data_IF_747470017104
#
_entry.id   IF_747470017104
#
_cell.length_a   1.000
_cell.length_b   1.000
_cell.length_c   1.000
_cell.angle_alpha   90.00
_cell.angle_beta   90.00
_cell.angle_gamma   90.00
#
_symmetry.space_group_name_H-M   'P 1'
#
loop_
_entity.id
_entity.type
_entity.pdbx_description
1 polymer ?
#
# COMPACT_ATOMS: atom_id res chain seq x y z
N UNK A 1 15.85 -1.16 11.59
CA UNK A 1 16.56 -0.46 12.25
C UNK A 1 16.77 -0.88 13.66
N UNK A 2 17.49 -1.76 13.70
CA UNK A 2 18.18 -1.86 15.31
C UNK A 2 18.38 -0.40 16.17
N UNK A 3 18.23 -0.99 17.38
CA UNK A 3 19.19 -0.07 18.86
C UNK A 3 20.29 1.31 18.42
N UNK A 4 21.54 0.01 17.52
CA UNK A 4 22.68 0.68 17.41
C UNK A 4 22.63 1.86 15.98
N UNK A 5 21.82 1.48 15.42
CA UNK A 5 21.75 2.44 13.93
C UNK A 5 21.13 3.78 14.77
N UNK A 6 20.26 3.77 16.09
CA UNK A 6 19.89 4.75 16.62
C UNK A 6 21.02 5.47 17.82
N UNK A 7 22.22 5.07 17.97
CA UNK A 7 22.95 5.32 18.70
C UNK A 7 24.39 5.91 17.86
N UNK A 8 24.54 5.90 16.25
CA UNK A 8 25.03 6.50 15.88
C UNK A 8 25.47 8.23 15.84
N UNK A 9 24.38 8.80 16.40
CA UNK A 9 24.07 10.06 16.79
C UNK A 9 25.15 10.33 17.73
N UNK A 10 24.89 10.01 18.88
CA UNK A 10 25.93 9.97 19.93
C UNK A 10 27.11 9.77 19.97
N UNK A 11 27.74 8.50 18.57
CA UNK A 11 28.80 8.00 18.67
C UNK A 11 29.70 9.01 17.22
N UNK A 12 28.75 9.95 17.04
CA UNK A 12 29.24 10.94 15.99
C UNK A 12 29.52 12.48 16.85
N UNK A 13 29.53 12.36 18.14
CA UNK A 13 30.00 13.45 18.99
C UNK A 13 30.85 13.64 18.95
N UNK A 14 32.20 15.07 19.36
CA UNK A 14 33.20 15.15 19.45
C UNK A 14 33.70 14.70 21.05
N UNK A 15 32.90 14.89 21.86
CA UNK A 15 32.97 14.34 23.54
C UNK A 15 33.10 12.86 23.45
N UNK A 16 32.46 12.13 22.78
CA UNK A 16 32.51 10.73 22.67
C UNK A 16 33.47 10.21 22.18
N UNK A 17 33.69 10.94 20.92
CA UNK A 17 34.86 10.43 19.88
C UNK A 17 35.96 10.67 20.72
N UNK A 18 36.64 11.84 21.71
CA UNK A 18 37.12 11.99 22.37
C UNK A 18 37.42 11.15 23.31
N UNK A 19 36.26 10.82 24.28
CA UNK A 19 36.89 9.87 25.02
C UNK A 19 36.91 8.76 24.64
N UNK A 20 36.18 8.22 23.38
CA UNK A 20 36.81 6.96 23.06
C UNK A 20 37.99 6.89 22.56
N UNK A 21 39.07 7.84 22.33
CA UNK A 21 40.03 7.79 21.35
C UNK A 21 40.81 8.25 22.69
N UNK A 22 40.95 8.68 23.45
CA UNK A 22 41.82 8.31 25.11
C UNK A 22 41.75 7.33 25.92
N UNK A 23 40.92 6.50 25.84
CA UNK A 23 39.92 5.38 26.40
C UNK A 23 39.66 5.81 27.94
N UNK A 24 38.93 6.89 27.74
CA UNK A 24 38.34 7.93 28.73
C UNK A 24 36.51 7.23 29.12
N UNK A 25 36.37 7.78 30.08
CA UNK A 25 35.09 7.61 30.20
C UNK A 25 33.99 8.73 29.48
N UNK A 26 33.13 7.78 28.64
CA UNK A 26 31.88 8.84 28.19
C UNK A 26 31.16 9.59 28.85
N UNK A 27 31.49 11.03 28.53
CA UNK A 27 31.22 12.15 29.61
C UNK A 27 29.61 12.54 28.93
N UNK A 28 28.97 13.00 30.04
CA UNK A 28 27.33 13.51 30.16
C UNK A 28 27.57 14.44 29.10
N UNK A 29 28.81 15.13 28.70
CA UNK A 29 28.72 15.95 27.23
C UNK A 29 28.25 15.52 26.02
N UNK A 30 29.06 14.16 26.04
CA UNK A 30 28.57 13.79 24.66
C UNK A 30 26.93 13.49 24.17
N UNK A 31 26.20 13.13 25.60
CA UNK A 31 24.94 12.98 25.24
C UNK A 31 24.60 14.57 25.07
N UNK A 32 24.42 15.31 25.92
CA UNK A 32 24.11 16.84 25.49
C UNK A 32 24.56 17.22 24.25
N UNK A 33 25.35 17.39 23.95
CA UNK A 33 26.06 17.46 21.95
C UNK A 33 24.62 16.92 21.66
N UNK A 34 24.73 15.47 21.64
CA UNK A 34 24.12 14.41 20.83
C UNK A 34 22.51 14.74 21.07
N UNK A 35 21.95 15.58 21.84
CA UNK A 35 20.62 16.19 22.12
C UNK A 35 20.47 17.48 21.79
N UNK A 36 21.48 18.42 21.43
CA UNK A 36 21.10 19.45 20.65
C UNK A 36 21.66 18.83 19.83
N UNK A 37 22.34 18.48 18.55
CA UNK A 37 22.27 17.88 17.29
C UNK A 37 21.19 17.56 16.62
N UNK A 38 20.11 16.70 18.17
CA UNK A 38 19.00 16.30 17.55
C UNK A 38 17.74 17.37 17.61
N UNK A 39 17.22 17.65 16.75
CA UNK A 39 15.99 18.51 17.06
C UNK A 39 15.06 17.43 17.91
N UNK A 40 14.21 18.67 18.47
CA UNK A 40 12.77 17.94 19.52
C UNK A 40 12.17 16.89 19.07
N UNK A 41 12.05 16.91 17.72
CA UNK A 41 11.62 15.97 17.73
C UNK A 41 12.06 14.53 17.59
N UNK A 42 13.21 14.52 17.52
CA UNK A 42 14.67 13.00 17.50
C UNK A 42 14.82 12.99 18.70
N UNK A 43 14.60 13.98 19.86
CA UNK A 43 15.82 13.28 21.18
C UNK A 43 15.19 12.07 21.66
N UNK A 44 13.77 11.39 21.54
CA UNK A 44 13.51 10.49 21.82
C UNK A 44 14.80 9.37 21.54
N UNK A 45 15.65 9.14 20.49
CA UNK A 45 16.27 8.54 19.73
C UNK A 45 17.34 8.17 21.04
N UNK A 46 17.33 9.30 21.83
CA UNK A 46 18.48 8.88 23.18
C UNK A 46 18.04 8.03 24.25
N UNK A 47 16.73 7.60 24.13
CA UNK A 47 16.54 6.18 24.96
C UNK A 47 17.17 4.83 24.95
N UNK A 48 17.28 4.74 23.68
CA UNK A 48 17.89 3.72 23.04
C UNK A 48 19.78 4.04 23.54
N UNK A 49 20.18 5.12 23.61
CA UNK A 49 21.84 5.37 23.52
C UNK A 49 21.60 5.35 25.21
N UNK A 50 20.67 5.56 26.00
CA UNK A 50 20.27 5.50 27.55
C UNK A 50 20.63 4.05 28.07
N UNK A 51 19.47 3.55 27.82
CA UNK A 51 19.16 2.11 27.32
C UNK A 51 21.12 1.14 27.33
N UNK A 52 21.55 1.25 26.19
CA UNK A 52 23.15 0.98 25.99
C UNK A 52 23.69 1.72 27.20
N UNK A 53 23.81 2.74 27.30
CA UNK A 53 24.64 3.61 28.28
C UNK A 53 24.75 2.53 29.64
N UNK A 54 23.28 2.12 30.14
CA UNK A 54 22.80 1.43 31.61
C UNK A 54 23.11 0.32 31.63
N UNK A 55 23.35 -0.39 30.16
CA UNK A 55 23.55 -2.16 30.12
C UNK A 55 25.16 -2.16 30.44
N UNK A 56 25.82 -0.99 29.68
CA UNK A 56 27.14 -0.78 29.55
C UNK A 56 27.71 -1.04 31.21
N UNK A 57 27.15 0.15 32.11
CA UNK A 57 27.07 0.37 33.11
C UNK A 57 27.15 -0.93 33.97
N UNK A 58 26.03 -1.81 34.04
CA UNK A 58 25.59 -2.58 34.60
C UNK A 58 26.63 -4.17 34.40
N UNK A 59 27.04 -3.73 33.25
CA UNK A 59 28.29 -5.32 32.67
C UNK A 59 29.64 -4.77 33.16
N UNK A 60 29.71 -3.49 33.62
CA UNK A 60 30.92 -2.96 34.16
C UNK A 60 32.00 -3.06 32.70
N UNK A 61 31.75 -2.35 31.43
CA UNK A 61 32.71 -2.01 30.82
C UNK A 61 32.80 -0.52 30.96
N UNK A 62 34.66 -0.90 30.55
CA UNK A 62 35.67 0.58 30.71
C UNK A 62 34.68 1.66 29.89
N UNK A 63 35.30 2.71 30.30
CA UNK A 63 34.38 3.93 29.57
C UNK A 63 32.93 4.48 30.40
N UNK A 64 32.67 3.46 30.89
CA UNK A 64 31.10 3.63 31.04
C UNK A 64 30.79 3.81 32.90
N UNK A 65 30.26 5.19 33.24
CA UNK A 65 30.42 5.24 35.01
C UNK A 65 29.11 5.91 35.56
N UNK A 66 28.50 5.02 36.87
CA UNK A 66 27.59 5.56 37.50
C UNK A 66 26.78 7.20 37.68
N UNK A 67 28.41 7.82 38.05
CA UNK A 67 27.68 9.79 38.16
C UNK A 67 27.21 9.91 36.51
N UNK A 68 27.53 9.79 35.32
CA UNK A 68 27.11 9.91 33.75
C UNK A 68 25.56 9.54 34.00
N UNK A 69 25.67 8.13 34.32
CA UNK A 69 24.30 7.57 34.31
C UNK A 69 23.61 8.31 35.03
N UNK A 70 23.53 8.48 36.32
CA UNK A 70 22.50 9.41 36.85
C UNK A 70 22.19 10.56 36.93
N UNK A 71 22.68 11.03 35.74
CA UNK A 71 21.99 12.18 34.72
C UNK A 71 21.70 12.11 33.93
N UNK A 72 21.80 10.80 33.24
CA UNK A 72 20.92 10.50 32.13
C UNK A 72 19.51 9.95 32.48
N UNK A 73 19.42 9.19 34.03
CA UNK A 73 18.08 9.11 34.14
C UNK A 73 17.38 10.23 34.86
N UNK A 74 17.88 11.67 34.93
CA UNK A 74 16.97 12.78 35.31
C UNK A 74 16.86 13.00 33.79
N UNK A 75 16.96 12.53 32.68
CA UNK A 75 16.14 13.45 31.69
C UNK A 75 14.87 12.86 31.51
N UNK A 76 13.79 14.03 30.82
CA UNK A 76 12.77 13.72 30.52
C UNK A 76 12.93 13.60 29.11
N UNK A 77 12.79 12.51 28.20
CA UNK A 77 12.74 12.79 26.71
C UNK A 77 11.43 12.44 26.43
N UNK A 78 10.99 13.50 25.57
CA UNK A 78 9.86 13.10 25.03
C UNK A 78 9.73 11.63 23.78
N UNK A 79 8.58 11.04 23.53
CA UNK A 79 8.25 9.80 23.21
C UNK A 79 8.21 10.01 21.38
N UNK A 80 8.71 9.38 20.17
CA UNK A 80 8.39 10.08 18.89
C UNK A 80 7.40 10.12 18.64
N UNK A 81 7.93 11.24 17.91
CA UNK A 81 6.14 12.41 17.45
C UNK A 81 5.30 11.13 16.54
N UNK A 82 3.85 10.35 17.53
CA UNK A 82 3.25 9.49 16.67
C UNK A 82 2.53 9.88 15.64
N UNK A 83 2.56 9.32 14.20
CA UNK A 83 1.42 9.64 13.59
C UNK A 83 1.55 10.59 12.48
N UNK A 84 2.91 11.56 12.66
CA UNK A 84 3.09 12.95 12.01
C UNK A 84 3.11 12.24 10.44
N UNK A 85 3.32 11.27 9.52
CA UNK A 85 3.19 11.27 8.42
C UNK A 85 1.37 10.50 8.09
N UNK A 86 0.72 10.56 8.97
CA UNK A 86 -0.71 10.67 8.45
C UNK A 86 -1.04 11.61 8.68
N UNK A 87 -1.32 12.24 9.76
CA UNK A 87 -1.54 13.55 10.07
C UNK A 87 -0.91 14.46 9.12
N UNK A 88 -0.19 14.31 8.25
CA UNK A 88 0.50 15.74 7.27
C UNK A 88 -0.18 14.67 5.88
N UNK A 89 -0.72 13.66 5.63
CA UNK A 89 -0.97 12.92 4.25
C UNK A 89 0.12 12.86 3.37
N UNK A 90 1.60 12.52 4.08
CA UNK A 90 2.65 12.64 3.90
C UNK A 90 2.68 11.94 2.49
N UNK A 91 3.49 12.05 1.14
CA UNK A 91 3.07 11.43 -0.34
C UNK A 91 3.84 9.98 0.14
N UNK A 92 4.94 9.88 0.52
CA UNK A 92 6.40 8.98 0.57
C UNK A 92 6.07 7.55 1.93
N UNK A 93 5.35 8.30 3.01
CA UNK A 93 5.58 7.76 4.71
C UNK A 93 3.91 7.21 4.89
N UNK A 94 3.20 8.52 4.49
CA UNK A 94 1.60 8.81 4.96
C UNK A 94 0.88 7.33 4.30
N UNK A 95 -0.58 7.63 4.22
CA UNK A 95 -1.30 6.45 3.91
C UNK A 95 -1.88 6.50 2.51
N UNK A 96 -1.60 5.95 1.79
CA UNK A 96 -2.27 6.05 0.41
C UNK A 96 -3.26 6.55 -0.25
N UNK A 97 -3.57 7.53 -1.20
CA UNK A 97 -4.84 8.00 -1.18
C UNK A 97 -5.56 7.06 -1.94
N UNK A 98 -6.89 7.41 -2.10
CA UNK A 98 -8.32 6.81 -3.20
C UNK A 98 -7.59 5.86 -4.07
N UNK A 99 -6.85 6.89 -5.03
CA UNK A 99 -6.58 7.06 -6.46
C UNK A 99 -5.26 5.96 -6.28
N UNK A 100 -4.20 6.14 -5.73
CA UNK A 100 -2.83 5.38 -5.68
C UNK A 100 -3.30 3.57 -5.08
N UNK A 101 -4.44 3.48 -4.58
CA UNK A 101 -4.64 2.21 -4.10
C UNK A 101 -5.77 1.61 -5.48
N UNK A 102 -6.70 2.57 -6.05
CA UNK A 102 -6.88 2.19 -7.00
C UNK A 102 -6.55 1.79 -8.54
N UNK A 103 -5.35 2.88 -8.63
CA UNK A 103 -4.24 2.50 -9.84
C UNK A 103 -3.57 1.13 -9.47
N UNK A 104 -2.87 0.72 -8.28
CA UNK A 104 -2.57 -0.81 -7.80
C UNK A 104 -3.17 -1.44 -8.25
N UNK A 105 -4.44 -1.73 -7.79
CA UNK A 105 -5.63 -2.24 -8.19
C UNK A 105 -5.76 -2.53 -9.56
N UNK A 106 -6.48 -1.88 -10.32
CA UNK A 106 -6.01 -1.73 -11.95
C UNK A 106 -4.68 -2.16 -12.19
N UNK A 107 -3.92 -2.12 -11.69
CA UNK A 107 -2.21 -2.15 -12.52
C UNK A 107 -1.90 -3.70 -11.92
N UNK A 108 -2.54 -4.04 -11.31
CA UNK A 108 -2.25 -5.65 -10.77
C UNK A 108 -3.52 -6.65 -11.91
N UNK A 109 -4.28 -6.39 -11.57
CA UNK A 109 -5.07 -6.95 -12.48
C UNK A 109 -4.56 -7.14 -14.08
N UNK A 110 -4.24 -5.86 -14.50
CA UNK A 110 -3.60 -5.84 -16.14
C UNK A 110 -2.23 -6.73 -16.00
N UNK A 111 -1.39 -6.76 -15.17
CA UNK A 111 0.06 -7.35 -15.40
C UNK A 111 -0.37 -9.06 -15.32
N UNK A 112 -1.73 -9.25 -14.24
CA UNK A 112 -2.32 -10.56 -13.93
C UNK A 112 -2.82 -11.21 -15.53
N UNK A 113 -3.37 -10.20 -15.82
CA UNK A 113 -4.04 -11.04 -17.45
C UNK A 113 -3.18 -11.32 -18.64
N UNK A 114 -1.89 -10.26 -18.18
CA UNK A 114 -0.65 -10.17 -19.47
C UNK A 114 0.14 -11.21 -18.83
N UNK A 115 0.07 -11.96 -17.32
CA UNK A 115 1.10 -12.88 -17.05
C UNK A 115 2.60 -12.50 -16.96
N UNK A 116 3.00 -11.26 -16.80
CA UNK A 116 3.51 -10.44 -16.82
C UNK A 116 4.57 -10.22 -15.19
N UNK A 117 3.66 -11.13 -14.22
CA UNK A 117 4.23 -10.60 -13.05
C UNK A 117 4.29 -12.13 -12.49
N UNK A 118 5.30 -11.65 -11.33
CA UNK A 118 5.54 -13.23 -10.46
C UNK A 118 4.28 -13.10 -9.29
N UNK A 119 3.91 -14.56 -9.01
CA UNK A 119 2.39 -14.91 -8.13
C UNK A 119 2.99 -14.25 -6.54
N UNK A 120 4.46 -14.58 -6.44
CA UNK A 120 4.56 -14.13 -4.94
C UNK A 120 4.55 -12.30 -4.92
N UNK A 121 5.36 -11.58 -5.61
CA UNK A 121 4.63 -10.12 -5.89
C UNK A 121 3.34 -9.89 -5.80
N UNK A 122 2.73 -11.13 -6.82
CA UNK A 122 1.31 -10.09 -6.68
C UNK A 122 0.28 -10.79 -5.18
N UNK A 123 0.61 -11.81 -4.58
CA UNK A 123 0.55 -12.56 -2.80
C UNK A 123 0.69 -11.19 -1.94
N UNK A 124 2.04 -10.73 -2.37
CA UNK A 124 2.73 -9.53 -1.46
C UNK A 124 1.89 -8.47 -1.14
N UNK A 125 1.36 -8.05 -2.36
CA UNK A 125 0.42 -6.83 -2.66
C UNK A 125 -1.14 -7.21 -2.21
N UNK A 126 -1.58 -8.14 -2.43
CA UNK A 126 -3.24 -8.56 -2.13
C UNK A 126 -3.09 -8.74 -0.95
N UNK A 127 -1.97 -9.31 0.13
CA UNK A 127 -2.20 -9.47 1.33
C UNK A 127 -1.93 -8.29 2.28
N UNK A 128 -1.04 -6.99 1.51
CA UNK A 128 -0.99 -5.71 2.49
C UNK A 128 -1.94 -4.90 2.09
N UNK A 129 -2.90 -4.99 0.91
CA UNK A 129 -3.77 -4.42 0.24
C UNK A 129 -5.46 -4.84 1.21
N UNK A 130 -5.25 -6.02 1.93
CA UNK A 130 -6.97 -6.87 2.36
C UNK A 130 -6.58 -6.62 3.37
N UNK A 131 -5.21 -6.55 4.38
CA UNK A 131 -5.15 -6.67 5.76
C UNK A 131 -4.49 -5.63 6.33
N UNK A 132 -3.72 -4.72 5.79
CA UNK A 132 -2.72 -3.71 6.39
C UNK A 132 -2.19 -4.15 7.99
N UNK A 133 -1.34 -5.66 7.71
CA UNK A 133 -0.37 -6.39 8.10
C UNK A 133 1.03 -5.91 8.37
N UNK A 134 1.66 -5.98 9.31
CA UNK A 134 2.84 -5.80 9.68
C UNK A 134 3.60 -6.91 8.76
N UNK A 135 5.00 -6.51 8.27
CA UNK A 135 5.55 -7.52 7.45
C UNK A 135 5.69 -8.78 8.19
N UNK A 136 6.63 -9.00 9.67
CA UNK A 136 6.58 -10.06 10.16
C UNK A 136 5.84 -11.28 10.23
N UNK A 137 4.71 -10.61 10.17
CA UNK A 137 2.94 -11.36 10.19
C UNK A 137 3.26 -11.91 9.21
N UNK A 138 3.15 -11.81 7.36
CA UNK A 138 3.31 -11.99 6.57
C UNK A 138 4.33 -12.93 6.34
N UNK A 139 5.56 -13.29 6.50
CA UNK A 139 6.65 -13.67 6.79
C UNK A 139 6.53 -14.70 7.91
N UNK A 140 5.81 -14.80 8.57
CA UNK A 140 5.43 -16.02 9.50
C UNK A 140 4.32 -16.91 8.88
N UNK A 141 3.56 -16.16 8.01
CA UNK A 141 2.00 -17.11 7.28
C UNK A 141 2.60 -18.19 6.53
N UNK A 142 1.65 -19.80 7.00
CA UNK A 142 1.94 -21.03 6.01
C UNK A 142 0.52 -21.13 5.25
N UNK A 143 0.74 -21.80 4.30
CA UNK A 143 -0.09 -22.86 3.62
C UNK A 143 -1.26 -22.85 3.71
N UNK A 144 -1.38 -23.43 5.19
CA UNK A 144 -2.39 -23.63 6.30
C UNK A 144 -3.61 -22.92 6.76
N UNK A 145 -3.01 -21.43 6.17
CA UNK A 145 -3.41 -20.16 6.95
C UNK A 145 -4.60 -19.58 5.97
N UNK A 146 -4.66 -20.45 4.89
CA UNK A 146 -5.94 -20.24 4.14
C UNK A 146 -6.36 -21.09 4.07
N UNK A 147 -8.14 -21.11 3.92
CA UNK A 147 -8.79 -21.61 4.00
C UNK A 147 -10.22 -21.03 2.90
N UNK A 148 -10.98 -21.96 1.58
CA UNK A 148 -11.72 -21.61 0.83
C UNK A 148 -13.32 -21.87 1.90
N UNK A 149 -13.95 -20.59 1.52
CA UNK A 149 -15.33 -20.59 1.64
C UNK A 149 -16.03 -20.85 0.67
N UNK A 150 -16.96 -22.22 0.87
CA UNK A 150 -17.63 -23.08 -0.50
C UNK A 150 -19.11 -23.09 -0.39
N UNK A 151 -19.66 -22.58 -0.60
CA UNK A 151 -21.29 -22.52 -0.63
C UNK A 151 -21.68 -23.49 -2.24
N UNK A 152 -22.72 -24.20 -2.26
CA UNK A 152 -23.12 -24.78 -3.12
C UNK A 152 -22.23 -25.42 -4.71
N UNK A 153 -21.04 -25.76 -4.09
CA UNK A 153 -19.95 -26.19 -4.88
C UNK A 153 -18.66 -24.92 -5.44
N UNK A 154 -19.29 -23.90 -5.44
CA UNK A 154 -18.43 -22.64 -5.77
C UNK A 154 -18.11 -21.98 -4.62
N UNK A 155 -16.29 -21.73 -4.85
CA UNK A 155 -16.10 -20.67 -3.69
C UNK A 155 -15.92 -18.96 -3.96
N UNK A 156 -16.95 -18.97 -2.76
CA UNK A 156 -17.76 -17.57 -2.51
C UNK A 156 -16.59 -16.38 -1.40
N UNK A 157 -15.60 -16.86 -1.45
CA UNK A 157 -14.49 -16.31 -0.80
C UNK A 157 -13.28 -16.73 0.26
N UNK A 158 -12.45 -16.70 0.83
CA UNK A 158 -11.56 -17.03 1.73
C UNK A 158 -11.56 -16.22 2.98
N UNK A 159 -11.38 -17.30 3.98
CA UNK A 159 -10.57 -16.57 5.35
C UNK A 159 -9.31 -16.87 5.40
N UNK A 160 -8.53 -16.05 5.46
CA UNK A 160 -7.07 -15.77 6.16
C UNK A 160 -7.09 -15.93 7.56
N UNK A 161 -6.16 -17.11 7.66
CA UNK A 161 -5.45 -16.77 9.37
C UNK A 161 -4.65 -16.11 9.48
N UNK A 162 -4.09 -14.75 9.83
CA UNK A 162 -3.20 -13.66 10.37
C UNK A 162 -2.50 -13.76 11.58
N UNK A 163 -1.32 -14.19 11.18
CA UNK A 163 -0.52 -14.30 12.72
C UNK A 163 -0.37 -13.38 13.73
N UNK A 164 -0.16 -13.27 14.64
CA UNK A 164 -0.43 -12.24 15.60
C UNK A 164 1.13 -12.53 16.64
N UNK A 165 1.79 -11.08 16.46
CA UNK A 165 2.84 -10.96 17.03
C UNK A 165 2.32 -9.79 18.70
N UNK A 166 2.75 -11.36 19.25
CA UNK A 166 2.49 -10.75 20.76
C UNK A 166 3.76 -9.91 21.18
N UNK A 167 3.96 -8.83 21.98
CA UNK A 167 4.93 -7.99 22.58
C UNK A 167 5.49 -9.26 23.68
N UNK A 168 6.76 -9.68 23.47
CA UNK A 168 7.26 -10.65 24.57
C UNK A 168 7.46 -11.95 25.05
N UNK A 169 7.05 -12.56 23.82
CA UNK A 169 6.60 -13.65 23.48
C UNK A 169 7.66 -14.41 22.14
N UNK A 170 8.28 -15.56 22.71
CA UNK A 170 9.20 -15.94 22.06
C UNK A 170 9.26 -17.02 20.28
N UNK A 171 7.94 -16.97 20.69
CA UNK A 171 6.83 -18.18 19.65
C UNK A 171 6.23 -17.25 18.50
N UNK A 172 6.75 -17.02 17.02
CA UNK A 172 5.72 -16.90 16.11
C UNK A 172 4.68 -17.91 15.64
N UNK A 173 3.85 -17.28 15.97
CA UNK A 173 2.40 -17.85 15.65
C UNK A 173 1.36 -18.18 17.22
N UNK A 174 1.40 -17.55 18.33
CA UNK A 174 0.52 -18.26 19.18
C UNK A 174 -0.84 -18.07 18.82
N UNK A 175 -1.16 -17.58 18.16
CA UNK A 175 -2.43 -16.87 17.52
C UNK A 175 -2.74 -15.97 16.71
N UNK A 176 -4.13 -15.95 16.47
CA UNK A 176 -4.47 -16.18 15.28
C UNK A 176 -5.45 -14.77 14.77
N UNK A 177 -5.37 -14.07 14.01
CA UNK A 177 -6.86 -13.33 13.57
C UNK A 177 -7.44 -13.48 12.06
N UNK A 178 -8.63 -13.75 12.16
CA UNK A 178 -9.05 -14.80 11.01
C UNK A 178 -9.53 -13.09 10.47
N UNK A 179 -9.61 -12.81 8.91
CA UNK A 179 -9.84 -11.88 7.88
C UNK A 179 -10.82 -12.88 6.57
N UNK A 180 -11.57 -12.18 6.29
CA UNK A 180 -12.43 -12.55 5.18
C UNK A 180 -11.79 -11.91 3.87
N UNK A 181 -11.77 -12.62 2.90
CA UNK A 181 -10.82 -12.30 1.47
C UNK A 181 -12.01 -12.27 0.69
N UNK A 182 -12.00 -11.82 -0.04
CA UNK A 182 -12.92 -12.09 -1.77
C UNK A 182 -12.37 -12.34 -2.71
N UNK A 183 -13.23 -13.39 -3.66
CA UNK A 183 -12.35 -14.17 -4.01
C UNK A 183 -11.20 -13.79 -5.29
N UNK A 184 -11.05 -12.52 -5.53
CA UNK A 184 -9.95 -12.47 -6.26
C UNK A 184 -8.47 -12.70 -5.77
N UNK A 185 -8.66 -12.03 -4.46
CA UNK A 185 -7.46 -12.29 -3.23
C UNK A 185 -7.05 -13.21 -2.89
N UNK A 186 -8.29 -14.21 -2.70
CA UNK A 186 -8.01 -15.16 -2.51
C UNK A 186 -7.45 -16.55 -2.95
N UNK A 187 -7.83 -16.41 -4.50
CA UNK A 187 -7.74 -16.96 -5.63
C UNK A 187 -5.98 -16.74 -6.02
N UNK A 188 -5.76 -15.66 -5.70
CA UNK A 188 -4.08 -15.19 -5.72
C UNK A 188 -3.03 -15.85 -4.88
N UNK A 189 -3.53 -16.28 -3.44
CA UNK A 189 -2.97 -16.97 -2.57
C UNK A 189 -3.08 -18.01 -3.09
N UNK A 190 -4.02 -18.72 -3.63
CA UNK A 190 -4.36 -20.15 -3.76
C UNK A 190 -3.27 -20.85 -4.90
N UNK A 191 -3.05 -19.57 -5.75
CA UNK A 191 -2.44 -19.67 -7.15
C UNK A 191 -0.80 -20.16 -6.32
N UNK A 192 -0.46 -19.09 -5.69
CA UNK A 192 1.12 -19.53 -4.86
C UNK A 192 1.17 -20.50 -4.17
N UNK A 193 0.10 -20.96 -3.37
CA UNK A 193 0.03 -22.39 -2.68
C UNK A 193 0.17 -23.40 -3.70
N UNK A 194 -0.02 -23.03 -4.89
CA UNK A 194 -0.27 -24.25 -6.05
C UNK A 194 1.07 -24.40 -6.58
N UNK A 195 1.83 -23.04 -6.85
CA UNK A 195 3.00 -23.56 -7.45
C UNK A 195 4.36 -23.70 -6.36
N UNK A 196 3.92 -23.69 -5.39
CA UNK A 196 4.92 -23.61 -3.53
C UNK A 196 4.72 -24.91 -3.76
N UNK A 197 3.79 -25.74 -4.45
CA UNK A 197 3.70 -27.34 -4.55
C UNK A 197 4.24 -27.77 -5.33
N UNK A 198 4.49 -27.14 -6.61
CA UNK A 198 5.63 -27.59 -7.77
C UNK A 198 6.66 -27.57 -7.91
N UNK A 199 7.47 -27.22 -6.49
CA UNK A 199 8.67 -27.74 -6.00
C UNK A 199 9.31 -28.55 -5.55
N UNK A 200 10.74 -29.32 -6.15
CA UNK A 200 10.57 -30.49 -5.50
C UNK A 200 11.03 -30.63 -3.58
N UNK A 201 11.38 -31.54 -2.68
CA UNK A 201 11.03 -31.65 -1.65
C UNK A 201 12.32 -31.39 -0.96
N UNK A 202 13.17 -30.90 -1.32
CA UNK A 202 14.20 -30.25 -1.03
C UNK A 202 14.11 -29.24 0.51
N UNK A 203 12.85 -28.51 0.06
CA UNK A 203 12.07 -27.72 0.96
C UNK A 203 11.18 -27.94 1.64
N UNK A 204 11.04 -29.37 2.29
CA UNK A 204 9.91 -29.87 3.09
C UNK A 204 10.04 -30.10 4.38
N UNK A 205 9.96 -28.90 4.67
CA UNK A 205 9.46 -28.48 6.53
C UNK A 205 8.21 -28.45 6.34
N UNK A 206 7.83 -29.73 7.40
CA UNK A 206 6.35 -29.68 7.64
C UNK A 206 5.71 -28.32 7.84
N UNK A 207 6.43 -27.07 8.14
CA UNK A 207 5.87 -25.64 8.80
C UNK A 207 5.54 -25.01 7.04
N UNK A 208 5.99 -25.85 5.68
CA UNK A 208 5.07 -25.24 4.68
C UNK A 208 4.89 -23.32 4.78
N UNK A 209 5.91 -22.77 4.33
CA UNK A 209 5.47 -21.16 4.35
C UNK A 209 5.01 -20.55 3.24
N UNK A 210 4.13 -19.55 3.65
CA UNK A 210 3.14 -19.14 2.32
C UNK A 210 4.34 -18.54 1.48
N UNK A 211 5.28 -17.57 1.95
CA UNK A 211 6.25 -17.28 1.16
C UNK A 211 7.58 -17.94 1.65
N UNK A 212 8.20 -18.42 0.13
CA UNK A 212 9.06 -19.56 0.89
C UNK A 212 10.62 -18.70 0.05
N UNK A 213 11.48 -18.85 1.11
CA UNK A 213 12.99 -18.68 0.29
C UNK A 213 13.62 -19.82 -0.55
N UNK A 214 14.55 -20.16 -1.51
CA UNK A 214 15.48 -20.50 -2.48
C UNK A 214 16.04 -21.36 -1.75
N UNK A 215 16.70 -20.83 -0.61
CA UNK A 215 17.95 -21.35 -0.14
C UNK A 215 17.30 -21.58 1.23
N UNK A 216 18.08 -22.31 2.30
CA UNK A 216 18.11 -22.59 3.99
C UNK A 216 18.84 -21.40 4.30
N UNK A 217 19.20 -20.80 4.84
CA UNK A 217 20.30 -19.99 5.81
C UNK A 217 21.57 -20.69 6.01
N UNK A 218 22.27 -20.27 5.07
CA UNK A 218 24.49 -21.23 5.49
C UNK A 218 23.77 -21.18 7.69
N UNK A 219 23.45 -20.43 8.27
CA UNK A 219 23.67 -20.51 9.88
C UNK A 219 21.84 -20.60 10.16
N UNK A 220 22.05 -21.86 10.88
CA UNK A 220 21.20 -21.86 11.89
C UNK A 220 20.59 -20.40 12.73
N UNK A 221 20.05 -20.09 12.42
CA UNK A 221 19.32 -18.47 13.68
C UNK A 221 18.91 -19.00 14.46
N UNK A 222 18.83 -20.63 15.21
CA UNK A 222 18.05 -20.95 16.50
C UNK A 222 16.96 -21.22 17.03
N UNK A 223 16.09 -20.85 15.26
CA UNK A 223 15.28 -20.61 14.97
C UNK A 223 14.23 -22.05 14.94
N UNK A 224 14.77 -23.05 14.67
CA UNK A 224 14.25 -24.48 14.65
C UNK A 224 14.23 -24.80 12.96
N UNK A 225 14.15 -25.84 12.77
CA UNK A 225 14.15 -26.53 11.44
C UNK A 225 12.58 -25.69 10.93
N UNK A 226 11.34 -25.82 11.80
CA UNK A 226 10.34 -24.79 11.37
C UNK A 226 10.11 -23.45 10.65
N UNK A 227 11.30 -22.82 10.97
CA UNK A 227 11.60 -21.55 10.25
C UNK A 227 12.54 -21.49 9.52
N UNK A 228 13.29 -22.39 9.24
CA UNK A 228 14.08 -22.88 8.00
C UNK A 228 13.89 -21.92 6.57
N UNK A 229 12.85 -21.76 5.82
CA UNK A 229 12.13 -21.70 5.10
C UNK A 229 11.40 -20.61 4.42
N UNK A 230 11.06 -20.21 5.78
CA UNK A 230 10.11 -18.71 5.65
C UNK A 230 11.17 -17.20 5.10
N UNK A 231 10.49 -16.53 4.96
CA UNK A 231 11.59 -15.56 3.91
C UNK A 231 11.44 -14.61 5.89
N UNK A 232 12.07 -13.89 5.48
CA UNK A 232 12.44 -12.32 6.84
C UNK A 232 11.45 -11.32 6.57
N UNK A 233 10.94 -11.01 7.40
CA UNK A 233 9.68 -9.64 7.44
C UNK A 233 10.94 -8.58 6.31
N UNK A 234 12.44 -8.30 6.24
CA UNK A 234 12.89 -7.57 5.17
C UNK A 234 12.67 -7.94 3.82
N UNK A 235 12.93 -9.17 3.28
CA UNK A 235 12.74 -10.09 2.32
C UNK A 235 11.13 -9.87 2.05
N UNK A 236 10.35 -9.67 2.99
CA UNK A 236 8.45 -10.01 2.59
C UNK A 236 8.51 -8.25 1.77
N UNK A 237 9.17 -7.06 2.39
CA UNK A 237 9.17 -6.02 2.53
C UNK A 237 10.04 -5.76 0.95
N UNK A 238 11.31 -6.26 0.42
CA UNK A 238 11.61 -5.98 -0.50
C UNK A 238 10.80 -6.51 -1.71
N UNK A 239 10.25 -7.83 -1.10
CA UNK A 239 9.02 -8.71 -2.13
C UNK A 239 8.42 -7.59 -2.73
N UNK A 240 7.43 -6.83 -1.77
CA UNK A 240 6.41 -5.50 -1.87
C UNK A 240 6.97 -4.33 -2.63
N UNK A 241 8.04 -4.00 -2.58
CA UNK A 241 8.79 -3.04 -3.61
C UNK A 241 8.87 -3.29 -4.89
N UNK A 242 9.62 -4.74 -4.63
CA UNK A 242 9.74 -5.22 -6.29
C UNK A 242 8.08 -5.33 -7.38
N UNK A 243 7.00 -5.86 -6.44
CA UNK A 243 5.84 -5.87 -7.19
C UNK A 243 4.96 -4.72 -7.51
N UNK A 244 5.59 -3.43 -6.63
CA UNK A 244 4.93 -2.55 -6.82
C UNK A 244 5.71 -1.25 -7.93
N UNK A 245 6.93 -1.98 -8.13
CA UNK A 245 8.13 -1.07 -9.01
C UNK A 245 7.81 -1.57 -10.57
N UNK A 246 7.14 -2.63 -10.25
CA UNK A 246 6.70 -3.57 -11.41
C UNK A 246 5.85 -3.21 -12.18
N UNK A 247 4.45 -3.16 -11.21
CA UNK A 247 3.11 -2.13 -11.57
C UNK A 247 3.47 -0.49 -12.49
N UNK A 248 4.56 -0.01 -12.12
CA UNK A 248 4.97 1.18 -12.45
C UNK A 248 4.62 2.53 -11.81
N UNK A 249 3.98 2.30 -10.71
CA UNK A 249 2.66 3.01 -10.02
C UNK A 249 3.81 4.52 -9.95
N UNK A 250 2.92 5.80 -10.57
CA UNK A 250 3.16 6.91 -9.73
C UNK A 250 2.63 7.26 -8.40
N UNK A 251 3.35 7.66 -7.74
CA UNK A 251 2.76 8.79 -5.89
C UNK A 251 1.96 10.09 -6.50
N UNK A 252 1.29 10.26 -5.86
CA UNK A 252 0.43 12.04 -6.05
C UNK A 252 1.47 12.91 -6.14
N UNK A 253 2.97 13.06 -5.74
CA UNK A 253 4.08 13.59 -6.10
C UNK A 253 4.74 13.71 -7.01
N UNK A 254 4.20 12.44 -8.39
CA UNK A 254 4.50 12.34 -9.87
C UNK A 254 5.59 11.45 -10.10
N UNK A 255 6.48 11.39 -8.44
CA UNK A 255 7.35 10.43 -8.25
C UNK A 255 7.14 8.52 -8.34
N UNK A 256 8.05 8.28 -8.86
CA UNK A 256 7.63 6.05 -8.30
C UNK A 256 7.42 5.96 -7.10
N UNK A 257 5.90 5.19 -6.85
CA UNK A 257 5.43 5.21 -5.79
C UNK A 257 6.51 4.28 -4.23
N UNK A 258 6.80 4.92 -3.71
CA UNK A 258 7.36 4.28 -2.22
C UNK A 258 6.19 3.29 -1.64
N UNK A 259 6.49 2.03 -1.03
CA UNK A 259 5.52 1.16 -0.43
C UNK A 259 6.20 0.85 0.86
N UNK A 260 5.47 0.50 1.57
CA UNK A 260 6.01 -0.65 3.25
C UNK A 260 4.55 -0.64 3.38
N UNK A 261 5.06 -2.06 4.32
CA UNK A 261 3.62 -2.53 5.24
C UNK A 261 3.30 -1.76 6.12
N UNK A 262 3.91 -0.38 6.68
CA UNK A 262 3.36 0.31 7.51
C UNK A 262 2.51 1.31 6.65
N UNK A 263 2.55 1.76 5.14
CA UNK A 263 1.91 2.59 4.54
C UNK A 263 0.85 1.60 4.15
N UNK A 264 0.39 0.62 3.85
CA UNK A 264 -0.60 -0.16 3.82
C UNK A 264 -1.42 -0.40 4.89
N UNK A 265 -1.00 -0.26 6.10
CA UNK A 265 -1.84 -0.31 7.45
C UNK A 265 -2.29 1.11 7.61
N UNK A 266 -1.54 1.84 7.29
CA UNK A 266 -1.77 3.63 7.70
C UNK A 266 -3.15 3.63 6.56
N UNK A 267 -2.98 3.08 5.20
CA UNK A 267 -4.09 3.46 4.50
C UNK A 267 -5.23 2.43 4.82
N UNK A 268 -5.30 1.16 5.34
CA UNK A 268 -6.06 0.36 5.67
C UNK A 268 -7.33 1.49 6.82
N UNK A 269 -6.59 1.75 7.78
CA UNK A 269 -7.20 2.52 9.12
C UNK A 269 -7.43 4.09 8.73
N UNK A 270 -7.22 4.57 7.82
CA UNK A 270 -7.71 5.94 7.22
C UNK A 270 -8.85 5.40 6.90
N UNK A 271 -8.74 4.68 5.50
CA UNK A 271 -10.00 4.27 4.98
C UNK A 271 -11.53 3.49 6.31
N UNK A 272 -10.94 3.00 6.57
CA UNK A 272 -11.89 2.16 8.20
C UNK A 272 -12.34 3.84 8.35
N UNK A 273 -11.89 4.26 8.98
CA UNK A 273 -12.02 5.73 9.77
C UNK A 273 -13.02 6.77 8.98
N UNK A 274 -12.33 6.95 7.83
CA UNK A 274 -13.49 7.26 6.37
C UNK A 274 -15.07 6.90 6.56
N UNK A 275 -14.65 5.79 6.25
CA UNK A 275 -16.05 4.69 6.66
C UNK A 275 -16.72 4.60 7.26
N UNK A 276 -16.08 5.58 8.30
CA UNK A 276 -17.01 5.61 9.24
C UNK A 276 -17.21 4.40 10.74
N UNK A 277 -15.97 3.80 10.19
CA UNK A 277 -15.60 2.58 11.96
C UNK A 277 -15.56 3.18 12.95
N UNK A 278 -15.93 1.85 13.98
CA UNK A 278 -16.10 2.26 15.07
C UNK A 278 -14.17 2.25 15.53
N UNK A 279 -13.81 3.03 16.67
CA UNK A 279 -12.57 2.94 17.08
C UNK A 279 -12.39 1.44 17.18
N UNK A 280 -13.45 0.71 18.04
CA UNK A 280 -13.18 -0.42 18.35
C UNK A 280 -12.99 -1.51 17.28
N UNK A 281 -13.69 -1.32 16.08
CA UNK A 281 -13.07 -2.18 15.16
C UNK A 281 -11.88 -1.79 14.31
N UNK A 282 -11.53 -0.46 14.66
CA UNK A 282 -9.97 0.23 13.69
C UNK A 282 -9.42 -0.89 15.35
N UNK A 283 -9.24 -1.14 16.08
CA UNK A 283 -8.67 -1.58 17.24
C UNK A 283 -8.38 -3.18 16.73
N UNK A 284 -9.45 -3.94 16.32
CA UNK A 284 -9.64 -5.04 16.07
C UNK A 284 -8.91 -4.63 14.27
N UNK A 285 -8.67 -4.24 13.59
CA UNK A 285 -8.30 -4.62 12.68
C UNK A 285 -7.12 -4.18 12.56
N UNK A 286 -6.83 -3.36 13.28
CA UNK A 286 -5.21 -3.43 13.43
C UNK A 286 -4.40 -4.29 14.40
N UNK A 287 -5.27 -5.26 14.79
CA UNK A 287 -4.79 -6.44 15.95
C UNK A 287 -3.88 -5.36 16.77
N UNK A 288 -3.88 -4.07 17.49
CA UNK A 288 -3.51 -3.50 18.27
C UNK A 288 -4.36 -4.06 19.84
N UNK A 289 -3.21 -4.29 20.97
CA UNK A 289 -3.32 -3.98 22.51
C UNK A 289 -3.79 -2.71 23.21
N UNK A 290 -3.56 -1.91 22.25
CA UNK A 290 -3.69 -0.70 22.97
C UNK A 290 -4.16 0.43 21.86
N UNK A 291 -5.36 1.50 22.72
CA UNK A 291 -5.86 2.41 21.78
C UNK A 291 -5.29 3.64 20.68
N UNK A 292 -4.20 4.01 21.84
CA UNK A 292 -3.26 5.29 21.75
C UNK A 292 -2.79 5.46 20.62
N UNK A 293 -2.66 4.31 19.52
CA UNK A 293 -2.17 4.73 18.12
C UNK A 293 -3.15 4.53 16.92
N UNK A 294 -4.51 4.39 17.72
CA UNK A 294 -5.85 4.70 16.57
C UNK A 294 -5.89 6.21 16.75
N UNK A 295 -5.71 6.79 17.97
CA UNK A 295 -6.18 8.32 17.72
C UNK A 295 -5.60 9.33 16.80
N UNK A 296 -4.28 8.95 16.20
CA UNK A 296 -3.31 9.66 15.26
C UNK A 296 -4.92 9.48 13.90
N UNK A 297 -6.03 8.45 13.97
CA UNK A 297 -6.85 8.81 12.98
C UNK A 297 -7.99 9.47 13.28
N UNK A 298 -8.41 10.23 14.38
CA UNK A 298 -9.56 11.37 14.49
C UNK A 298 -9.32 12.40 14.30
N UNK A 299 -8.27 13.08 14.02
CA UNK A 299 -7.53 14.19 13.86
C UNK A 299 -7.65 14.21 12.35
N UNK A 300 -7.99 12.84 11.66
CA UNK A 300 -8.13 13.02 10.37
C UNK A 300 -9.51 13.42 9.89
N UNK A 301 -10.40 14.42 10.51
CA UNK A 301 -11.49 15.27 10.48
C UNK A 301 -11.93 16.07 9.04
N UNK A 302 -12.52 15.88 8.23
CA UNK A 302 -13.59 16.23 6.90
C UNK A 302 -12.25 16.16 5.85
N UNK A 303 -12.62 14.90 4.93
CA UNK A 303 -11.96 15.28 4.01
C UNK A 303 -13.00 16.35 3.18
N UNK A 304 -12.69 17.62 3.82
CA UNK A 304 -13.68 18.76 2.72
C UNK A 304 -13.30 17.97 1.57
N UNK A 305 -14.51 17.82 0.23
CA UNK A 305 -14.52 17.27 -0.45
C UNK A 305 -13.52 18.67 -1.64
N UNK A 306 -12.38 18.02 -1.74
CA UNK A 306 -11.80 19.43 -3.02
C UNK A 306 -12.72 19.47 -4.46
N UNK A 307 -12.82 20.84 -4.65
CA UNK A 307 -13.77 20.85 -5.69
C UNK A 307 -13.32 19.79 -7.11
N UNK A 308 -13.48 18.84 -7.53
CA UNK A 308 -12.98 18.22 -8.94
C UNK A 308 -13.96 19.24 -10.06
N UNK A 309 -13.61 19.86 -10.62
CA UNK A 309 -14.40 20.71 -11.59
C UNK A 309 -13.50 19.85 -12.75
N UNK A 310 -13.71 20.11 -14.20
CA UNK A 310 -13.74 19.05 -15.30
C UNK A 310 -12.21 19.96 -15.54
N UNK A 311 -11.42 21.63 -15.33
CA UNK A 311 -10.14 21.94 -15.29
C UNK A 311 -9.45 21.22 -14.29
N UNK A 312 -9.99 21.22 -13.42
CA UNK A 312 -8.71 20.48 -12.25
C UNK A 312 -8.63 18.80 -12.64
N UNK A 313 -9.99 17.97 -13.13
CA UNK A 313 -9.60 16.88 -13.39
C UNK A 313 -8.82 16.54 -14.76
N UNK A 314 -9.12 17.36 -15.95
CA UNK A 314 -7.76 17.26 -17.11
C UNK A 314 -6.50 17.76 -16.31
N UNK A 315 -6.44 18.46 -15.51
CA UNK A 315 -4.57 19.26 -15.05
C UNK A 315 -3.96 17.92 -14.63
N UNK A 316 -5.05 16.80 -13.19
CA UNK A 316 -4.73 15.65 -12.59
C UNK A 316 -4.63 14.41 -13.54
N UNK A 317 -5.10 14.75 -14.10
CA UNK A 317 -6.06 13.09 -15.25
C UNK A 317 -4.43 12.56 -15.72
N UNK A 318 -3.23 12.67 -16.21
CA UNK A 318 -2.01 12.33 -15.91
C UNK A 318 -1.78 10.89 -14.28
N UNK A 319 -2.30 11.63 -13.59
CA UNK A 319 -1.99 10.83 -12.05
C UNK A 319 -3.09 9.69 -12.09
N UNK A 320 -3.83 9.53 -12.75
CA UNK A 320 -5.16 8.49 -12.89
C UNK A 320 -4.80 7.35 -13.37
N UNK A 321 -3.09 7.48 -14.51
CA UNK A 321 -3.14 6.42 -15.06
C UNK A 321 -3.71 5.44 -15.52
N UNK A 322 -5.06 5.49 -15.87
CA UNK A 322 -6.20 4.70 -16.21
C UNK A 322 -5.48 4.24 -18.24
N UNK A 323 -5.97 2.27 -17.74
CA UNK A 323 -5.34 1.76 -18.46
C UNK A 323 -6.19 1.26 -19.88
N UNK A 324 -7.15 2.37 -19.84
CA UNK A 324 -7.92 1.72 -20.88
C UNK A 324 -7.06 2.34 -22.68
N UNK A 325 -7.06 1.78 -23.12
CA UNK A 325 -6.62 1.61 -24.66
C UNK A 325 -7.47 2.72 -25.64
N UNK A 326 -6.44 3.16 -26.26
CA UNK A 326 -7.08 4.53 -27.40
C UNK A 326 -6.57 3.54 -28.84
N UNK A 327 -7.93 3.39 -29.59
CA UNK A 327 -7.82 3.29 -31.16
C UNK A 327 -8.64 3.98 -31.86
N UNK A 328 -7.97 3.94 -33.30
CA UNK A 328 -8.26 4.78 -34.04
C UNK A 328 -10.08 4.77 -34.26
N UNK A 329 -10.69 3.39 -34.41
CA UNK A 329 -11.97 2.93 -34.63
C UNK A 329 -12.16 2.04 -34.22
N UNK A 330 -13.40 1.21 -34.68
CA UNK A 330 -14.00 -0.22 -34.70
C UNK A 330 -13.17 -1.01 -35.21
N UNK A 331 -12.87 -0.38 -36.46
CA UNK A 331 -11.69 -1.52 -37.08
C UNK A 331 -10.36 -2.13 -36.36
N UNK A 332 -10.20 -1.48 -35.90
CA UNK A 332 -8.56 -1.40 -34.94
C UNK A 332 -8.81 -2.03 -33.82
N UNK A 333 -10.20 -1.89 -33.26
CA UNK A 333 -10.38 -2.65 -32.11
C UNK A 333 -10.78 -3.97 -31.86
N UNK A 334 -9.35 -4.72 -31.20
CA UNK A 334 -9.92 -6.06 -31.07
C UNK A 334 -11.61 -6.05 -30.90
N UNK A 335 -11.99 -7.38 -31.24
CA UNK A 335 -13.14 -8.09 -31.36
C UNK A 335 -14.60 -6.55 -32.12
N UNK A 336 -13.76 -5.35 -32.56
CA UNK A 336 -14.28 -4.51 -33.50
C UNK A 336 -15.66 -5.13 -34.47
N UNK A 337 -15.65 -6.35 -34.63
CA UNK A 337 -15.94 -7.00 -35.80
C UNK A 337 -17.25 -7.65 -35.50
N UNK A 338 -17.64 -7.67 -33.70
CA UNK A 338 -18.60 -7.94 -32.90
C UNK A 338 -19.51 -6.85 -32.65
N UNK A 339 -20.57 -6.66 -33.30
CA UNK A 339 -21.84 -5.50 -32.64
C UNK A 339 -21.76 -5.31 -31.15
N UNK A 340 -22.20 -6.81 -30.64
CA UNK A 340 -22.16 -6.57 -29.16
C UNK A 340 -20.70 -6.10 -28.14
N UNK A 341 -19.74 -6.02 -28.39
CA UNK A 341 -18.54 -5.42 -27.87
C UNK A 341 -18.74 -4.19 -28.19
N UNK A 342 -19.33 -3.32 -28.67
CA UNK A 342 -19.75 -1.78 -28.51
C UNK A 342 -20.30 -1.90 -27.64
N UNK A 343 -19.43 -0.35 -27.04
CA UNK A 343 -20.04 0.40 -25.34
C UNK A 343 -20.59 1.42 -26.20
N UNK A 344 -22.07 1.82 -25.51
CA UNK A 344 -22.60 2.77 -26.12
C UNK A 344 -22.56 3.87 -24.60
N UNK A 345 -22.50 5.01 -25.06
CA UNK A 345 -23.11 5.69 -24.48
C UNK A 345 -24.61 6.86 -24.28
N UNK A 346 -25.80 6.32 -23.87
CA UNK A 346 -27.14 7.16 -23.69
C UNK A 346 -27.10 8.54 -23.28
N UNK A 347 -27.27 9.38 -24.28
CA UNK A 347 -27.66 10.96 -23.99
C UNK A 347 -29.52 10.71 -24.27
N UNK A 348 -29.34 10.90 -22.73
CA UNK A 348 -31.09 11.13 -22.87
C UNK A 348 -31.60 12.13 -23.24
N UNK A 349 -30.93 13.82 -23.06
CA UNK A 349 -31.54 14.98 -23.11
C UNK A 349 -31.29 14.93 -24.89
N UNK A 350 -30.29 14.40 -25.18
CA UNK A 350 -30.44 14.91 -26.84
C UNK A 350 -30.94 13.36 -27.74
N UNK A 351 -31.42 12.73 -26.77
CA UNK A 351 -32.31 10.87 -27.29
C UNK A 351 -31.57 10.55 -28.35
N UNK A 352 -29.81 10.39 -27.92
CA UNK A 352 -28.37 9.70 -28.76
C UNK A 352 -28.07 8.91 -28.01
N UNK A 353 -27.80 7.35 -28.90
CA UNK A 353 -26.51 6.80 -28.47
C UNK A 353 -25.46 6.12 -29.27
N UNK A 354 -24.49 6.82 -28.50
CA UNK A 354 -23.17 7.17 -29.44
C UNK A 354 -22.07 6.04 -28.83
N UNK A 355 -21.79 5.57 -30.06
CA UNK A 355 -20.69 4.39 -29.20
C UNK A 355 -19.00 5.36 -28.96
N UNK A 356 -19.05 5.03 -27.17
CA UNK A 356 -17.36 5.08 -26.57
C UNK A 356 -16.70 4.39 -27.18
N UNK A 357 -16.88 2.94 -27.66
CA UNK A 357 -15.51 2.03 -27.55
C UNK A 357 -15.61 0.82 -27.72
N UNK A 358 -14.98 -0.52 -27.82
CA UNK A 358 -14.94 -1.33 -28.17
C UNK A 358 -14.62 -2.28 -26.70
N UNK A 359 -14.97 -3.38 -26.26
CA UNK A 359 -14.67 -4.20 -25.42
C UNK A 359 -13.99 -5.50 -25.58
N UNK A 360 -12.50 -5.62 -25.57
CA UNK A 360 -11.59 -6.17 -25.97
C UNK A 360 -11.86 -7.96 -25.29
N UNK A 361 -13.19 -8.05 -24.21
CA UNK A 361 -13.50 -8.90 -23.04
C UNK A 361 -13.90 -9.83 -24.01
N UNK A 362 -13.70 -11.29 -24.41
CA UNK A 362 -14.70 -12.40 -24.55
C UNK A 362 -15.79 -13.13 -23.65
N UNK A 363 -15.61 -12.55 -21.97
CA UNK A 363 -16.97 -13.10 -21.07
C UNK A 363 -17.64 -11.54 -20.67
N UNK A 364 -18.79 -11.87 -20.33
CA UNK A 364 -19.59 -11.25 -19.71
C UNK A 364 -19.03 -10.49 -18.27
N UNK A 365 -18.91 -8.94 -18.37
CA UNK A 365 -18.38 -8.86 -16.92
C UNK A 365 -19.68 -8.34 -15.95
N UNK A 366 -20.42 -7.92 -16.18
CA UNK A 366 -21.77 -7.40 -15.25
C UNK A 366 -21.41 -6.69 -15.03
N UNK A 367 -20.64 -5.37 -15.90
CA UNK A 367 -20.37 -3.73 -15.32
C UNK A 367 -21.20 -2.71 -16.09
N UNK A 368 -21.73 -2.13 -15.53
CA UNK A 368 -22.36 -0.71 -15.98
C UNK A 368 -21.24 0.16 -17.48
N UNK A 369 -21.86 -0.38 -18.33
CA UNK A 369 -21.17 0.48 -19.83
C UNK A 369 -21.76 1.71 -19.56
N UNK A 370 -20.95 2.31 -20.15
CA UNK A 370 -19.72 2.91 -20.11
C UNK A 370 -18.96 2.81 -19.29
N UNK A 371 -19.62 3.37 -18.21
CA UNK A 371 -18.79 4.44 -17.17
C UNK A 371 -17.29 3.26 -16.87
N UNK A 372 -18.08 2.11 -15.77
CA UNK A 372 -17.06 0.91 -15.78
C UNK A 372 -16.02 0.79 -16.49
N UNK A 373 -15.82 0.77 -17.66
CA UNK A 373 -14.99 0.26 -18.97
C UNK A 373 -14.05 1.43 -18.99
N UNK A 374 -13.93 2.45 -18.99
CA UNK A 374 -12.97 3.40 -18.94
C UNK A 374 -11.71 3.18 -17.58
N UNK A 375 -11.60 2.43 -16.65
CA UNK A 375 -11.33 1.91 -15.73
C UNK A 375 -10.60 0.41 -16.35
N UNK A 376 -11.00 -0.18 -16.86
CA UNK A 376 -10.93 -1.50 -17.90
C UNK A 376 -9.65 -1.32 -18.90
N UNK A 377 -8.95 -2.41 -18.19
CA UNK A 377 -7.64 -2.83 -19.24
C UNK A 377 -7.88 -2.93 -20.67
N UNK A 378 -9.56 -3.97 -20.90
CA UNK A 378 -9.33 -4.65 -21.80
C UNK A 378 -10.73 -3.52 -22.92
N UNK A 379 -10.71 -2.18 -22.18
CA UNK A 379 -11.48 -1.32 -22.85
C UNK A 379 -10.74 -0.59 -23.93
N UNK A 380 -11.47 -0.06 -25.15
CA UNK A 380 -10.03 0.21 -26.40
C UNK A 380 -11.38 1.28 -26.68
N UNK A 381 -11.15 2.37 -25.99
CA UNK A 381 -11.99 4.06 -26.24
C UNK A 381 -11.40 4.39 -27.96
N UNK A 382 -12.55 4.83 -28.58
CA UNK A 382 -12.36 5.40 -29.79
C UNK A 382 -11.92 6.85 -30.14
N UNK A 383 -10.80 6.93 -30.86
CA UNK A 383 -10.24 8.73 -30.82
C UNK A 383 -11.80 9.87 -31.16
N UNK A 384 -12.53 9.26 -31.69
CA UNK A 384 -13.50 10.20 -32.25
C UNK A 384 -15.02 9.70 -31.03
N UNK A 385 -15.00 9.19 -30.16
CA UNK A 385 -16.04 8.60 -29.50
C UNK A 385 -16.49 9.63 -28.36
N UNK A 386 -17.45 9.84 -28.41
CA UNK A 386 -17.76 11.26 -27.55
C UNK A 386 -17.27 11.37 -25.52
N UNK A 387 -16.10 10.98 -25.85
CA UNK A 387 -15.51 11.33 -24.42
C UNK A 387 -15.43 12.00 -23.77
N UNK A 388 -15.75 13.10 -23.83
CA UNK A 388 -15.99 14.41 -23.59
C UNK A 388 -17.18 14.80 -22.76
N UNK A 389 -18.23 14.53 -23.73
CA UNK A 389 -19.23 14.54 -23.09
C UNK A 389 -19.66 13.31 -21.66
N UNK A 390 -19.01 12.17 -21.84
CA UNK A 390 -19.04 10.82 -20.91
C UNK A 390 -18.30 12.46 -19.29
N UNK A 391 -17.03 12.96 -19.77
CA UNK A 391 -16.84 13.40 -18.77
C UNK A 391 -17.44 14.67 -18.07
N UNK A 392 -17.82 15.45 -18.54
CA UNK A 392 -18.99 16.38 -18.48
C UNK A 392 -20.33 16.14 -18.08
N UNK A 393 -21.28 14.75 -18.20
CA UNK A 393 -22.22 14.48 -17.90
C UNK A 393 -21.64 13.55 -16.67
N UNK A 394 -20.60 13.11 -15.92
CA UNK A 394 -20.04 12.76 -14.33
C UNK A 394 -19.69 14.13 -14.02
N UNK A 395 -18.91 15.10 -13.77
CA UNK A 395 -18.44 16.19 -13.90
C UNK A 395 -19.76 17.18 -13.32
N UNK A 396 -20.63 17.47 -14.10
CA UNK A 396 -22.35 17.21 -13.69
C UNK A 396 -22.90 17.13 -12.57
N UNK A 397 -23.17 15.68 -12.58
CA UNK A 397 -23.42 14.66 -11.90
C UNK A 397 -23.16 14.89 -10.50
N UNK A 398 -21.29 14.74 -10.30
CA UNK A 398 -20.89 14.96 -9.00
C UNK A 398 -21.50 16.41 -8.70
N UNK A 399 -21.69 17.18 -9.09
CA UNK A 399 -21.69 19.07 -8.56
C UNK A 399 -23.37 19.09 -8.14
N UNK A 400 -24.55 18.16 -8.95
CA UNK A 400 -25.60 18.33 -8.64
C UNK A 400 -25.44 17.37 -7.33
N UNK A 401 -25.06 16.26 -6.75
CA UNK A 401 -24.64 15.70 -5.60
C UNK A 401 -24.10 16.80 -4.24
N UNK A 402 -23.14 17.75 -4.92
CA UNK A 402 -22.98 18.73 -4.19
C UNK A 402 -23.81 19.72 -3.75
N UNK A 403 -24.27 20.23 -4.67
CA UNK A 403 -25.35 21.32 -4.95
C UNK A 403 -26.79 21.00 -4.01
N UNK A 404 -26.68 19.51 -3.79
CA UNK A 404 -28.05 18.97 -2.93
C UNK A 404 -27.75 18.73 -1.51
N UNK A 405 -26.09 18.79 -1.07
CA UNK A 405 -25.67 18.52 0.14
C UNK A 405 -25.69 17.51 0.76
N UNK A 406 -24.83 16.52 -0.42
CA UNK A 406 -25.14 15.56 0.17
C UNK A 406 -23.45 14.87 1.02
N UNK A 407 -23.77 14.43 1.44
CA UNK A 407 -22.32 13.81 2.21
C UNK A 407 -21.55 13.86 1.27
N UNK A 408 -19.86 14.02 1.73
CA UNK A 408 -18.52 14.42 0.88
C UNK A 408 -18.47 13.06 0.21
N UNK A 409 -18.75 11.79 0.94
CA UNK A 409 -18.37 10.42 0.24
C UNK A 409 -18.94 10.32 -1.02
N UNK A 410 -20.40 10.26 -0.98
CA UNK A 410 -21.57 10.06 -1.96
C UNK A 410 -21.12 11.47 -2.97
N UNK A 411 -20.91 12.62 -2.70
CA UNK A 411 -20.33 13.55 -3.54
C UNK A 411 -19.18 12.84 -4.48
N UNK A 412 -17.80 12.15 -3.91
CA UNK A 412 -16.61 12.10 -4.41
C UNK A 412 -16.90 10.52 -5.27
N UNK A 413 -18.02 9.73 -5.02
CA UNK A 413 -18.62 8.34 -5.48
C UNK A 413 -17.21 7.79 -6.78
N UNK A 414 -17.75 8.96 -7.48
CA UNK A 414 -17.60 8.21 -8.91
C UNK A 414 -15.91 9.56 -9.85
N UNK A 415 -15.23 9.93 -8.42
CA UNK A 415 -14.23 11.04 -8.86
C UNK A 415 -12.84 10.36 -9.47
N UNK A 416 -12.60 8.90 -9.01
CA UNK A 416 -11.82 8.05 -9.87
C UNK A 416 -12.11 7.61 -10.99
N UNK A 417 -13.45 7.87 -11.59
CA UNK A 417 -13.96 7.55 -12.90
C UNK A 417 -13.60 8.83 -13.73
N UNK A 418 -14.23 10.20 -12.99
CA UNK A 418 -13.83 10.96 -13.68
C UNK A 418 -12.73 11.28 -14.05
N UNK A 419 -11.46 10.95 -13.31
CA UNK A 419 -10.20 10.89 -13.48
C UNK A 419 -9.60 10.28 -14.79
N UNK A 420 -10.11 9.18 -14.90
CA UNK A 420 -9.81 8.03 -15.96
C UNK A 420 -10.69 8.49 -17.10
N UNK A 421 -11.68 8.88 -17.44
CA UNK A 421 -12.13 9.42 -18.46
C UNK A 421 -11.17 11.24 -18.42
N UNK A 422 -11.29 11.76 -18.22
CA UNK A 422 -10.23 12.63 -17.84
C UNK A 422 -8.74 12.34 -18.59
N UNK A 423 -8.01 10.82 -18.07
CA UNK A 423 -7.17 10.48 -18.93
C UNK A 423 -7.03 10.01 -20.44
N UNK A 424 -8.20 9.70 -20.67
CA UNK A 424 -8.62 9.30 -21.77
C UNK A 424 -8.80 10.43 -22.65
N UNK A 425 -9.23 11.34 -22.31
CA UNK A 425 -9.85 12.76 -22.72
C UNK A 425 -8.35 13.67 -23.54
N UNK A 426 -7.31 13.24 -22.56
CA UNK A 426 -5.97 13.60 -22.65
C UNK A 426 -4.99 13.61 -23.42
N UNK A 427 -5.22 12.31 -23.38
CA UNK A 427 -4.21 11.00 -24.05
C UNK A 427 -4.74 11.26 -25.92
N UNK A 428 -6.22 11.26 -26.27
CA UNK A 428 -6.56 11.33 -27.34
C UNK A 428 -6.23 13.15 -27.63
N UNK A 429 -6.13 13.96 -27.07
CA UNK A 429 -5.87 15.04 -27.05
C UNK A 429 -4.50 15.05 -27.87
N UNK A 430 -3.70 14.76 -26.96
CA UNK A 430 -2.02 14.59 -27.52
C UNK A 430 -1.63 13.72 -28.47
N UNK A 431 -2.70 12.44 -28.55
CA UNK A 431 -1.96 11.82 -30.38
C UNK A 431 -2.65 12.90 -31.43
N UNK A 432 -3.68 13.33 -31.19
CA UNK A 432 -4.35 14.59 -32.76
C UNK A 432 -3.51 15.53 -32.34
N UNK A 433 -2.68 16.06 -31.12
CA UNK A 433 -1.73 16.88 -31.53
C UNK A 433 -0.31 16.62 -31.96
N UNK A 434 -0.21 15.58 -31.75
CA UNK A 434 1.70 15.13 -32.41
C UNK A 434 0.78 14.27 -34.60
N UNK A 435 0.00 13.92 -34.48
CA UNK A 435 -0.63 14.07 -35.76
C UNK A 435 -0.74 14.78 -36.66
N UNK A 436 -1.47 16.30 -36.17
CA UNK A 436 -1.37 17.60 -36.60
C UNK A 436 0.40 17.89 -37.25
N UNK A 437 1.36 17.91 -35.84
CA UNK A 437 2.47 18.12 -35.90
C UNK A 437 3.17 17.55 -36.94
N UNK A 438 2.89 16.33 -37.23
CA UNK A 438 3.45 15.54 -37.67
C UNK A 438 2.82 15.68 -39.65
N UNK A 439 1.95 16.55 -40.00
CA UNK A 439 1.49 16.52 -41.13
C UNK A 439 1.62 18.02 -41.41
N UNK A 440 2.47 19.15 -41.15
CA UNK A 440 2.79 20.38 -40.67
C UNK A 440 4.38 20.03 -41.58
#
# INVERSE_FOLDING_TARGET
RNAFHRIRELAATPAFQEAASHDGAIPYLAFSQAKDALGKDDQWKLHDARAMYRWCVGQRFEGFNHETLALLEEWSLGGNAKGRAVRSKDPKKGPLTPMEVATIVSHLHAARLRGDMPIAEQAAIVLCLATGSNAGQYASMREEDLSPIIADGKVIGYILQVPRHKKGLDYYRDGFRKRKLDVFFGTVLQELISQNGQQPASSDNQARPLFKRERAPLHDRNDGDDWRFHISALSFTELLKAGIARLGVLGRDGEALQVNTRRFRYTLLTRMKRNGASKLAMIDAADHTDDQSIGIYWEIGSDIVDQLDRALALELAPRAQALAGIVAGEADAIRGDKKGSRRFLADRERNRLEATGTCGQNSFCNITAPYACYRCVKFQAWMEGPHEEVLDQLVRERQRRADRGLDPKIVGVEDELIMAVANVVRRIQAIKEQRAAAND
#
